data_IF_904680118877
#
_entry.id   IF_904680118877
#
_cell.length_a   1.000
_cell.length_b   1.000
_cell.length_c   1.000
_cell.angle_alpha   90.00
_cell.angle_beta   90.00
_cell.angle_gamma   90.00
#
_symmetry.space_group_name_H-M   'P 1'
#
loop_
_entity.id
_entity.type
_entity.pdbx_description
1 polymer ?
#
# COMPACT_ATOMS: atom_id res chain seq x y z
N UNK A 1 -44.53 -10.18 -19.17
CA UNK A 1 -43.91 -11.50 -19.92
C UNK A 1 -42.52 -10.48 -19.57
N UNK A 2 -41.54 -10.83 -18.36
CA UNK A 2 -40.61 -10.15 -18.86
C UNK A 2 -38.91 -10.76 -18.65
N UNK A 3 -38.69 -10.59 -20.14
CA UNK A 3 -37.44 -11.63 -19.74
C UNK A 3 -36.03 -11.37 -19.30
N UNK A 4 -35.90 -12.16 -18.51
CA UNK A 4 -34.06 -12.25 -18.01
C UNK A 4 -32.74 -12.54 -18.94
N UNK A 5 -31.77 -11.92 -19.11
CA UNK A 5 -30.88 -12.17 -19.84
C UNK A 5 -29.89 -12.42 -19.41
N UNK A 6 -29.65 -13.80 -19.42
CA UNK A 6 -28.16 -14.35 -20.38
C UNK A 6 -27.13 -14.23 -19.15
N UNK A 7 -26.85 -14.97 -18.02
CA UNK A 7 -25.93 -14.71 -17.47
C UNK A 7 -25.36 -16.37 -17.66
N UNK A 8 -25.70 -16.90 -18.31
CA UNK A 8 -25.38 -18.23 -19.04
C UNK A 8 -24.31 -17.93 -20.10
N UNK A 9 -24.74 -17.15 -20.93
CA UNK A 9 -23.88 -16.59 -21.87
C UNK A 9 -22.39 -15.93 -21.94
N UNK A 10 -22.37 -15.49 -20.54
CA UNK A 10 -21.14 -15.00 -20.17
C UNK A 10 -20.35 -16.05 -19.45
N UNK A 11 -20.46 -16.95 -18.92
CA UNK A 11 -20.05 -18.54 -18.41
C UNK A 11 -19.70 -19.19 -19.43
N UNK A 12 -20.60 -19.88 -20.24
CA UNK A 12 -19.98 -20.19 -21.78
C UNK A 12 -19.04 -19.62 -22.46
N UNK A 13 -18.78 -18.12 -22.99
CA UNK A 13 -17.89 -17.33 -23.39
C UNK A 13 -16.99 -17.56 -22.42
N UNK A 14 -16.89 -17.54 -21.37
CA UNK A 14 -15.13 -17.57 -20.23
C UNK A 14 -14.89 -19.02 -20.58
N UNK A 15 -15.64 -20.03 -20.69
CA UNK A 15 -14.73 -21.18 -20.53
C UNK A 15 -13.97 -21.72 -22.30
N UNK A 16 -15.32 -21.15 -23.31
CA UNK A 16 -14.72 -21.26 -24.35
C UNK A 16 -13.18 -20.78 -24.49
N UNK A 17 -12.83 -19.70 -24.06
CA UNK A 17 -12.09 -18.80 -24.23
C UNK A 17 -10.93 -19.93 -23.44
N UNK A 18 -10.79 -20.24 -22.56
CA UNK A 18 -9.73 -21.26 -21.74
C UNK A 18 -8.79 -22.96 -22.33
N UNK A 19 -10.49 -23.07 -22.98
CA UNK A 19 -9.88 -24.32 -23.75
C UNK A 19 -8.67 -23.79 -24.69
N UNK A 20 -8.67 -22.96 -25.41
CA UNK A 20 -7.68 -22.51 -26.42
C UNK A 20 -5.96 -22.28 -26.12
N UNK A 21 -6.20 -22.63 -24.46
CA UNK A 21 -4.56 -22.81 -24.05
C UNK A 21 -3.92 -23.69 -22.99
N UNK A 22 -2.30 -23.78 -23.56
CA UNK A 22 -2.10 -24.98 -22.65
C UNK A 22 -2.73 -25.18 -20.95
N UNK A 23 -2.32 -26.00 -20.41
CA UNK A 23 -2.94 -26.40 -19.05
C UNK A 23 -2.13 -25.51 -18.26
N UNK A 24 -0.65 -25.18 -18.50
CA UNK A 24 0.37 -24.41 -17.84
C UNK A 24 -0.18 -22.60 -17.81
N UNK A 25 -0.36 -22.44 -19.09
CA UNK A 25 -1.11 -21.01 -19.26
C UNK A 25 -2.78 -20.80 -18.98
N UNK A 26 -3.62 -21.85 -18.52
CA UNK A 26 -4.54 -21.76 -18.22
C UNK A 26 -4.62 -21.72 -16.56
N UNK A 27 -3.63 -21.97 -15.71
CA UNK A 27 -3.12 -21.82 -14.68
C UNK A 27 -2.73 -20.48 -14.39
N UNK A 28 -1.90 -19.83 -15.07
CA UNK A 28 -1.31 -18.57 -15.15
C UNK A 28 -2.71 -17.49 -15.36
N UNK A 29 -3.69 -17.74 -16.48
CA UNK A 29 -4.44 -17.02 -16.27
C UNK A 29 -5.49 -16.79 -15.38
N UNK A 30 -5.30 -18.10 -14.74
CA UNK A 30 -6.46 -17.87 -13.27
C UNK A 30 -5.82 -17.36 -12.67
N UNK A 31 -4.62 -17.49 -12.23
CA UNK A 31 -4.05 -16.63 -11.53
C UNK A 31 -4.11 -15.50 -11.53
N UNK A 32 -4.36 -14.37 -13.12
CA UNK A 32 -3.80 -13.49 -13.33
C UNK A 32 -5.04 -12.67 -13.38
N UNK A 33 -6.00 -13.24 -13.31
CA UNK A 33 -7.85 -13.11 -13.09
C UNK A 33 -7.97 -12.75 -11.92
N UNK A 34 -7.39 -13.13 -10.82
CA UNK A 34 -7.46 -12.99 -9.15
C UNK A 34 -6.36 -11.27 -8.94
N UNK A 35 -5.46 -11.08 -9.59
CA UNK A 35 -4.72 -10.41 -9.57
C UNK A 35 -4.88 -9.79 -11.07
N UNK A 36 -5.44 -8.93 -11.53
CA UNK A 36 -5.37 -8.26 -13.14
C UNK A 36 -4.74 -6.97 -12.87
N UNK A 37 -4.29 -6.08 -11.86
CA UNK A 37 -3.36 -4.51 -11.88
C UNK A 37 -2.07 -5.15 -11.29
N UNK A 38 -1.75 -6.27 -10.77
CA UNK A 38 -0.25 -6.77 -10.20
C UNK A 38 0.64 -7.47 -11.43
N UNK A 39 1.78 -6.91 -11.64
CA UNK A 39 2.73 -8.43 -12.01
C UNK A 39 2.94 -9.39 -11.43
N UNK A 40 2.38 -10.41 -12.17
CA UNK A 40 2.79 -12.15 -12.21
C UNK A 40 4.23 -12.62 -12.11
N UNK A 41 4.66 -13.12 -11.11
CA UNK A 41 5.75 -13.49 -11.40
C UNK A 41 5.79 -15.05 -11.06
N UNK A 42 5.36 -15.65 -12.06
CA UNK A 42 5.07 -17.04 -12.10
C UNK A 42 6.41 -18.13 -12.42
N UNK A 43 6.48 -19.61 -11.21
CA UNK A 43 7.88 -19.70 -10.75
C UNK A 43 7.66 -20.85 -11.69
N UNK A 44 8.85 -20.94 -12.66
CA UNK A 44 9.23 -21.77 -13.84
C UNK A 44 10.69 -22.64 -13.75
N UNK A 45 10.84 -23.48 -13.07
CA UNK A 45 12.01 -24.26 -12.40
C UNK A 45 13.05 -23.03 -11.86
N UNK A 46 13.91 -22.20 -12.40
CA UNK A 46 15.20 -21.45 -12.03
C UNK A 46 14.72 -20.19 -11.74
N UNK A 47 13.95 -19.79 -12.65
CA UNK A 47 13.06 -18.36 -12.95
C UNK A 47 11.88 -18.26 -12.88
N UNK A 48 11.98 -16.83 -12.10
CA UNK A 48 10.20 -16.49 -12.24
C UNK A 48 9.62 -16.04 -13.73
N UNK A 49 8.75 -16.02 -14.45
CA UNK A 49 8.06 -15.85 -15.65
C UNK A 49 7.08 -14.80 -15.78
N UNK A 50 7.27 -14.03 -16.17
CA UNK A 50 5.84 -12.72 -16.43
C UNK A 50 5.57 -13.33 -17.81
N UNK A 51 4.15 -13.06 -18.53
CA UNK A 51 3.97 -13.80 -19.49
C UNK A 51 2.69 -12.21 -19.89
N UNK A 52 2.63 -12.03 -21.56
CA UNK A 52 1.99 -11.13 -22.15
C UNK A 52 1.87 -9.63 -21.78
N UNK A 53 1.11 -9.42 -21.22
CA UNK A 53 1.09 -7.46 -20.87
C UNK A 53 2.14 -7.21 -20.12
N UNK A 54 2.04 -7.83 -18.78
CA UNK A 54 3.02 -8.43 -17.88
C UNK A 54 5.00 -8.27 -17.78
N UNK A 55 4.71 -9.04 -19.11
CA UNK A 55 6.41 -9.33 -19.63
C UNK A 55 6.56 -8.55 -20.44
N UNK A 56 5.41 -7.70 -21.19
CA UNK A 56 6.31 -5.96 -21.60
C UNK A 56 6.74 -4.98 -20.36
N UNK A 57 5.46 -4.41 -19.56
CA UNK A 57 5.77 -4.18 -18.73
C UNK A 57 6.86 -4.07 -18.09
N UNK A 58 7.56 -5.92 -17.27
CA UNK A 58 8.67 -5.42 -16.80
C UNK A 58 9.64 -5.29 -17.61
N UNK A 59 9.49 -5.73 -18.62
CA UNK A 59 10.68 -5.69 -19.48
C UNK A 59 11.44 -4.45 -19.62
N UNK A 60 10.13 -3.48 -19.86
CA UNK A 60 10.45 -2.24 -20.13
C UNK A 60 10.89 -1.26 -18.70
N UNK A 61 10.50 -1.66 -17.48
CA UNK A 61 10.90 -1.02 -16.37
C UNK A 61 12.01 -1.67 -16.03
N UNK A 62 12.20 -2.87 -16.16
CA UNK A 62 13.39 -3.70 -15.50
C UNK A 62 14.45 -3.58 -16.22
N UNK A 63 14.68 -3.16 -17.44
CA UNK A 63 15.71 -3.56 -18.45
C UNK A 63 15.91 -5.23 -19.01
N UNK A 64 15.05 -6.19 -19.10
CA UNK A 64 15.40 -7.26 -19.32
C UNK A 64 14.59 -7.80 -20.36
N UNK A 65 15.27 -8.79 -20.62
CA UNK A 65 15.39 -9.10 -22.01
C UNK A 65 13.67 -9.87 -22.51
N UNK A 66 12.84 -9.05 -23.73
CA UNK A 66 11.55 -9.46 -23.75
C UNK A 66 11.81 -10.42 -25.00
N UNK A 67 10.98 -12.10 -24.86
CA UNK A 67 11.20 -13.13 -25.42
C UNK A 67 9.62 -13.30 -25.77
N UNK A 68 9.48 -14.35 -26.85
CA UNK A 68 8.34 -15.13 -27.13
C UNK A 68 9.38 -16.19 -28.08
N UNK A 69 7.84 -17.35 -26.97
CA UNK A 69 7.84 -18.53 -26.96
C UNK A 69 7.10 -19.14 -26.97
N UNK A 70 6.42 -19.95 -28.21
CA UNK A 70 4.95 -20.81 -28.81
C UNK A 70 4.31 -19.80 -29.10
N UNK A 71 2.49 -20.74 -28.81
CA UNK A 71 1.69 -19.65 -29.20
C UNK A 71 0.54 -20.27 -28.46
N UNK A 72 -0.21 -19.47 -28.05
CA UNK A 72 -1.53 -19.59 -27.02
C UNK A 72 -2.75 -18.91 -27.56
N UNK A 73 -4.12 -19.08 -27.84
CA UNK A 73 -4.95 -19.05 -27.84
C UNK A 73 -4.85 -17.74 -29.82
N UNK A 74 -3.70 -18.50 -30.80
CA UNK A 74 -3.39 -18.41 -31.60
C UNK A 74 -2.47 -17.18 -31.83
N UNK A 75 -1.88 -16.39 -30.61
CA UNK A 75 -0.90 -15.09 -30.64
C UNK A 75 0.50 -15.58 -30.17
N UNK A 76 1.23 -15.03 -30.28
CA UNK A 76 2.93 -15.21 -29.90
C UNK A 76 2.81 -15.17 -28.32
N UNK A 77 2.94 -16.19 -27.35
CA UNK A 77 3.50 -16.06 -26.02
C UNK A 77 4.87 -14.96 -25.68
N UNK A 78 4.75 -13.79 -25.75
CA UNK A 78 5.82 -12.55 -25.07
C UNK A 78 5.97 -13.42 -23.35
N UNK A 79 7.26 -13.41 -23.07
CA UNK A 79 7.59 -13.58 -21.54
C UNK A 79 8.51 -12.97 -21.47
N UNK A 80 9.19 -12.40 -20.15
CA UNK A 80 10.34 -12.01 -20.09
C UNK A 80 10.23 -12.92 -18.24
N UNK A 81 11.76 -12.85 -17.69
CA UNK A 81 12.03 -13.53 -16.73
C UNK A 81 13.41 -13.22 -16.06
N UNK A 82 13.32 -12.83 -14.40
CA UNK A 82 14.42 -13.41 -13.74
C UNK A 82 14.69 -14.47 -12.88
N UNK A 83 16.02 -14.65 -12.34
CA UNK A 83 16.38 -15.72 -11.93
C UNK A 83 15.50 -15.89 -10.19
N UNK A 84 15.48 -16.98 -10.16
CA UNK A 84 14.58 -16.76 -8.36
C UNK A 84 15.55 -16.67 -7.71
N UNK A 85 16.79 -16.69 -7.62
CA UNK A 85 17.58 -16.56 -5.94
C UNK A 85 17.99 -14.95 -6.57
N UNK A 86 17.75 -14.21 -7.51
CA UNK A 86 18.03 -12.60 -7.64
C UNK A 86 16.49 -11.86 -7.72
N UNK A 87 15.33 -12.34 -7.52
CA UNK A 87 14.28 -12.06 -7.49
C UNK A 87 14.35 -10.28 -7.11
N UNK A 88 14.53 -10.50 -5.52
CA UNK A 88 14.42 -9.20 -4.86
C UNK A 88 15.02 -7.78 -5.65
N UNK A 89 15.93 -7.85 -5.69
CA UNK A 89 16.50 -6.55 -6.83
C UNK A 89 15.26 -6.17 -8.01
N UNK A 90 14.90 -6.86 -8.50
CA UNK A 90 13.99 -6.78 -9.29
C UNK A 90 12.48 -6.13 -8.63
N UNK A 91 12.13 -6.77 -7.54
CA UNK A 91 10.83 -6.55 -6.88
C UNK A 91 11.22 -5.13 -6.13
N UNK A 92 12.62 -4.62 -5.78
CA UNK A 92 12.71 -3.14 -5.32
C UNK A 92 12.67 -2.52 -6.40
N UNK A 93 13.36 -2.69 -7.36
CA UNK A 93 12.61 -1.55 -8.70
C UNK A 93 11.79 -1.22 -9.03
N UNK A 94 10.63 -2.65 -9.03
CA UNK A 94 9.14 -2.38 -9.31
C UNK A 94 8.57 -1.62 -8.53
N UNK A 95 8.46 -1.62 -7.14
CA UNK A 95 7.79 -1.39 -6.40
C UNK A 95 8.10 0.28 -5.94
N UNK A 96 9.86 0.58 -6.16
CA UNK A 96 10.16 2.14 -5.96
C UNK A 96 9.46 2.37 -7.67
N UNK A 97 8.96 1.97 -8.44
CA UNK A 97 8.18 2.80 -9.27
C UNK A 97 6.86 2.33 -9.47
N UNK A 98 6.14 1.81 -8.40
CA UNK A 98 4.90 1.99 -8.09
C UNK A 98 4.11 0.75 -8.62
N UNK A 99 4.78 -0.37 -8.96
CA UNK A 99 4.10 -1.42 -9.14
C UNK A 99 3.90 -2.19 -8.14
N UNK A 100 2.96 -3.03 -8.14
CA UNK A 100 2.79 -4.29 -7.11
C UNK A 100 2.77 -5.72 -7.58
N UNK A 101 3.36 -6.78 -7.03
CA UNK A 101 3.74 -7.73 -7.78
C UNK A 101 2.81 -9.05 -6.82
N UNK A 102 2.64 -9.85 -7.93
CA UNK A 102 2.11 -11.77 -7.01
C UNK A 102 2.77 -12.10 -7.55
N UNK A 103 3.23 -13.07 -6.18
CA UNK A 103 4.90 -14.33 -6.87
C UNK A 103 3.98 -15.40 -5.74
N UNK A 104 3.88 -16.41 -7.41
CA UNK A 104 3.21 -17.54 -8.04
C UNK A 104 4.19 -18.59 -7.79
N UNK A 105 4.63 -19.35 -6.33
CA UNK A 105 5.43 -20.70 -6.21
C UNK A 105 4.80 -21.70 -6.33
N UNK A 106 5.48 -22.70 -7.06
CA UNK A 106 5.03 -24.44 -6.87
C UNK A 106 4.40 -24.83 -5.75
N UNK A 107 3.16 -25.25 -5.45
CA UNK A 107 2.71 -26.41 -4.05
C UNK A 107 3.20 -28.04 -4.75
N UNK A 108 3.64 -28.17 -4.11
CA UNK A 108 3.79 -30.07 -4.48
C UNK A 108 5.28 -30.34 -4.75
N UNK A 109 5.22 -31.32 -4.68
CA UNK A 109 6.82 -32.20 -5.30
C UNK A 109 6.31 -32.51 -6.45
N UNK A 110 7.24 -31.84 -8.12
CA UNK A 110 7.05 -32.14 -9.37
C UNK A 110 7.32 -33.85 -9.43
N UNK A 111 7.89 -34.54 -8.57
CA UNK A 111 7.83 -36.24 -8.50
C UNK A 111 6.74 -36.80 -9.10
N UNK A 112 5.84 -36.17 -8.27
CA UNK A 112 4.78 -36.90 -7.76
C UNK A 112 3.32 -35.97 -8.67
N UNK A 113 3.71 -35.23 -9.32
CA UNK A 113 2.66 -34.36 -10.22
C UNK A 113 2.09 -35.15 -11.71
N UNK A 114 1.35 -36.08 -12.09
CA UNK A 114 0.51 -36.40 -13.27
C UNK A 114 0.29 -35.53 -14.22
N UNK A 115 0.61 -33.72 -14.36
CA UNK A 115 0.19 -32.56 -14.90
C UNK A 115 1.16 -31.58 -14.60
N UNK A 116 0.92 -30.09 -14.91
CA UNK A 116 1.67 -29.70 -14.42
C UNK A 116 1.23 -29.03 -13.09
N UNK A 117 2.88 -29.05 -12.47
CA UNK A 117 2.73 -28.90 -11.34
C UNK A 117 1.85 -27.40 -10.28
N UNK A 118 0.97 -27.71 -9.31
CA UNK A 118 -0.03 -26.83 -9.12
C UNK A 118 0.92 -25.21 -8.74
N UNK A 119 0.67 -23.92 -8.82
CA UNK A 119 1.06 -22.63 -8.74
C UNK A 119 -0.11 -22.20 -8.20
N UNK A 120 0.73 -21.63 -7.16
CA UNK A 120 -0.40 -20.66 -5.80
C UNK A 120 0.20 -19.00 -5.52
N UNK A 121 -0.36 -18.08 -5.46
CA UNK A 121 0.27 -16.65 -4.91
C UNK A 121 0.53 -16.96 -3.34
N UNK A 122 1.73 -17.11 -3.21
CA UNK A 122 2.20 -17.25 -1.38
C UNK A 122 3.23 -15.77 -1.01
N UNK A 123 2.61 -14.89 -1.73
CA UNK A 123 3.46 -13.56 -1.45
C UNK A 123 2.68 -12.08 -2.17
N UNK A 124 2.29 -11.23 -1.83
CA UNK A 124 1.74 -10.28 -2.63
C UNK A 124 2.81 -9.03 -2.07
N UNK A 125 3.58 -8.08 -3.45
CA UNK A 125 4.41 -7.08 -2.59
C UNK A 125 3.75 -5.90 -3.28
N UNK A 126 3.67 -4.88 -2.32
CA UNK A 126 3.20 -3.79 -2.91
C UNK A 126 3.83 -2.18 -2.03
N UNK A 127 3.77 -1.38 -3.18
CA UNK A 127 4.39 -0.08 -2.46
C UNK A 127 4.54 0.66 -0.90
N UNK A 128 3.14 -0.22 -0.60
CA UNK A 128 2.66 0.21 0.84
C UNK A 128 3.01 -1.01 2.12
N UNK A 129 2.95 -2.37 1.34
CA UNK A 129 3.04 -3.40 2.15
C UNK A 129 4.38 -4.05 2.50
N UNK A 130 5.31 -3.44 1.98
CA UNK A 130 6.54 -4.08 2.44
C UNK A 130 7.27 -3.89 3.24
N UNK A 131 7.62 -5.31 3.73
CA UNK A 131 8.22 -5.35 5.71
C UNK A 131 9.77 -6.19 4.78
N UNK A 132 10.79 -6.28 3.58
CA UNK A 132 11.64 -6.49 3.75
C UNK A 132 12.59 -5.58 4.49
N UNK A 133 13.53 -5.73 4.71
CA UNK A 133 14.63 -4.79 5.68
C UNK A 133 15.93 -4.49 3.95
N UNK A 134 15.86 -5.14 3.22
CA UNK A 134 16.40 -5.14 2.06
C UNK A 134 15.81 -3.95 1.03
N UNK A 135 14.74 -4.03 1.02
CA UNK A 135 13.43 -3.42 0.12
C UNK A 135 12.86 -2.26 0.85
N UNK A 136 13.28 -1.63 1.50
CA UNK A 136 12.77 -0.89 2.77
C UNK A 136 13.80 0.19 2.67
N UNK A 137 13.61 1.75 2.20
CA UNK A 137 14.50 2.96 2.01
C UNK A 137 14.56 3.09 3.47
N UNK A 138 16.69 3.23 3.65
CA UNK A 138 17.33 3.29 5.21
C UNK A 138 16.54 4.45 6.23
N UNK A 139 16.32 5.35 5.44
CA UNK A 139 16.26 6.45 6.19
C UNK A 139 14.48 7.12 6.02
N UNK A 140 13.44 6.36 5.45
CA UNK A 140 12.40 6.59 5.37
C UNK A 140 11.49 5.47 5.63
N UNK A 141 10.04 5.87 6.34
CA UNK A 141 9.17 5.32 6.54
C UNK A 141 8.22 4.92 5.38
N UNK A 142 7.11 3.62 5.01
CA UNK A 142 6.75 3.59 4.16
C UNK A 142 5.21 3.22 4.40
N UNK A 143 4.31 4.19 4.32
CA UNK A 143 2.85 3.97 5.03
C UNK A 143 2.07 3.53 3.94
N UNK A 144 1.00 2.19 3.85
CA UNK A 144 0.06 2.75 3.57
C UNK A 144 -1.16 2.87 4.29
N UNK A 145 -1.96 3.85 3.74
CA UNK A 145 -2.98 4.46 3.98
C UNK A 145 -4.15 4.33 3.25
N UNK A 146 -5.72 4.15 4.31
CA UNK A 146 -6.58 4.47 3.43
C UNK A 146 -7.47 5.68 4.29
N UNK A 147 -8.33 5.36 3.26
CA UNK A 147 -9.37 7.25 2.80
C UNK A 147 -10.59 6.07 2.78
N UNK A 148 -11.50 6.94 3.64
CA UNK A 148 -13.03 6.74 3.79
C UNK A 148 -13.79 7.67 3.95
N UNK A 149 -15.19 8.01 3.38
CA UNK A 149 -15.43 8.96 3.15
C UNK A 149 -17.15 8.69 3.47
N UNK A 150 -17.68 9.36 4.60
CA UNK A 150 -19.04 9.22 4.68
C UNK A 150 -20.06 10.83 4.25
N UNK A 151 -21.07 10.95 3.32
CA UNK A 151 -21.19 11.54 2.98
C UNK A 151 -23.06 11.90 3.61
N UNK A 152 -23.30 12.50 4.53
CA UNK A 152 -24.40 13.19 4.86
C UNK A 152 -25.05 14.93 4.93
N UNK A 153 -26.29 14.56 3.90
CA UNK A 153 -26.34 16.02 3.44
C UNK A 153 -25.66 16.70 2.72
N UNK A 154 -25.11 17.68 3.13
CA UNK A 154 -23.70 18.94 2.69
C UNK A 154 -22.45 18.59 3.91
N UNK A 155 -22.43 17.69 4.78
CA UNK A 155 -21.59 17.48 5.52
C UNK A 155 -20.63 16.33 4.91
N UNK A 156 -19.44 16.12 4.76
CA UNK A 156 -18.98 15.20 4.11
C UNK A 156 -17.49 14.52 5.71
N UNK A 157 -17.96 13.97 6.43
CA UNK A 157 -16.37 13.15 6.94
C UNK A 157 -15.79 11.94 6.44
N UNK A 158 -14.39 12.32 6.23
CA UNK A 158 -13.36 11.44 6.12
C UNK A 158 -12.43 11.18 6.92
N UNK A 159 -12.73 9.79 7.30
CA UNK A 159 -11.62 9.40 7.90
C UNK A 159 -10.54 8.79 7.29
N UNK A 160 -9.41 8.30 7.90
CA UNK A 160 -7.80 8.05 7.89
C UNK A 160 -7.40 7.24 8.52
N UNK A 161 -6.57 5.96 7.92
CA UNK A 161 -6.22 5.32 8.66
C UNK A 161 -5.05 5.11 8.06
N UNK A 162 -3.42 4.73 8.73
CA UNK A 162 -2.49 4.89 8.15
C UNK A 162 -1.76 3.75 8.80
N UNK A 163 -0.64 2.79 8.40
CA UNK A 163 -0.28 1.88 8.90
C UNK A 163 1.38 1.86 8.42
N UNK A 164 2.12 1.79 9.31
CA UNK A 164 3.86 1.66 8.75
C UNK A 164 4.21 0.09 8.68
N UNK A 165 3.81 -0.69 8.39
CA UNK A 165 4.41 -2.24 8.69
C UNK A 165 5.53 -2.72 8.84
N UNK A 166 6.45 -2.18 8.40
CA UNK A 166 7.79 -2.18 9.21
C UNK A 166 7.75 -2.25 10.83
N UNK A 167 7.12 -0.93 11.34
CA UNK A 167 6.90 -0.53 13.15
C UNK A 167 6.04 -1.33 13.63
N UNK A 168 4.49 -1.68 12.49
CA UNK A 168 3.25 -1.95 13.39
C UNK A 168 2.69 -0.66 13.89
N UNK A 169 3.21 0.88 13.75
CA UNK A 169 2.51 2.02 14.23
C UNK A 169 1.26 2.76 13.45
N UNK A 170 0.28 2.07 13.72
CA UNK A 170 -1.50 2.25 13.39
C UNK A 170 -1.60 4.03 14.03
N UNK A 171 -1.87 4.62 12.84
CA UNK A 171 -2.96 5.99 13.56
C UNK A 171 -4.17 5.87 12.63
N UNK A 172 -4.93 6.67 13.41
CA UNK A 172 -6.23 7.44 12.98
C UNK A 172 -6.39 8.77 13.10
N UNK A 173 -7.23 9.67 12.01
CA UNK A 173 -7.62 10.38 11.89
C UNK A 173 -9.01 10.91 11.44
N UNK A 174 -9.60 11.71 11.99
CA UNK A 174 -11.13 11.69 11.54
C UNK A 174 -11.42 13.43 11.41
N UNK A 175 -12.23 13.79 10.13
CA UNK A 175 -12.44 15.37 10.18
C UNK A 175 -13.46 15.58 9.36
N UNK A 176 -13.84 16.23 9.38
CA UNK A 176 -15.70 16.55 8.94
C UNK A 176 -15.80 17.95 8.41
N UNK A 177 -16.47 19.06 7.31
CA UNK A 177 -16.45 19.89 6.54
C UNK A 177 -17.26 20.03 5.38
N UNK A 178 -17.49 21.10 4.70
CA UNK A 178 -18.08 20.97 3.37
C UNK A 178 -17.21 20.22 2.51
N UNK A 179 -17.34 19.86 1.22
CA UNK A 179 -16.47 19.16 0.38
C UNK A 179 -15.15 19.48 -0.03
N UNK A 180 -15.39 21.24 0.14
CA UNK A 180 -13.84 21.31 -0.76
C UNK A 180 -12.95 22.03 0.61
N UNK A 181 -13.57 22.36 2.06
CA UNK A 181 -12.88 22.10 3.12
C UNK A 181 -12.35 20.77 3.38
N UNK A 182 -12.84 19.93 2.67
CA UNK A 182 -12.41 18.37 3.89
C UNK A 182 -11.10 18.01 1.99
N UNK A 183 -11.59 18.54 0.98
CA UNK A 183 -10.69 17.92 0.06
C UNK A 183 -9.18 18.39 0.02
N UNK A 184 -9.24 19.89 0.60
CA UNK A 184 -8.01 20.84 1.01
C UNK A 184 -7.58 20.43 2.17
N UNK A 185 -7.98 19.73 3.22
CA UNK A 185 -7.74 19.18 4.22
C UNK A 185 -7.08 17.59 3.99
N UNK A 186 -7.29 17.13 3.07
CA UNK A 186 -6.97 16.01 2.71
C UNK A 186 -5.99 15.74 2.26
N UNK A 187 -5.92 16.41 1.06
CA UNK A 187 -4.31 17.33 0.46
C UNK A 187 -3.35 17.27 1.56
N UNK A 188 -3.28 18.52 2.46
CA UNK A 188 -2.58 18.62 3.58
C UNK A 188 -1.90 17.01 4.02
N UNK A 189 -2.96 16.47 4.18
CA UNK A 189 -3.05 15.49 5.18
C UNK A 189 -1.79 14.54 4.36
N UNK A 190 -2.15 14.12 3.25
CA UNK A 190 -1.58 13.46 1.98
C UNK A 190 -0.03 13.90 2.03
N UNK A 191 -0.26 15.32 1.99
CA UNK A 191 1.51 15.62 1.85
C UNK A 191 2.38 15.53 2.79
N UNK A 192 1.75 15.48 4.23
CA UNK A 192 2.14 15.30 5.62
C UNK A 192 2.63 13.63 5.59
N UNK A 193 1.87 13.04 5.26
CA UNK A 193 1.64 11.42 6.32
C UNK A 193 2.88 10.63 4.45
N UNK A 194 2.92 11.50 3.21
CA UNK A 194 3.61 11.07 2.19
C UNK A 194 3.43 9.66 1.96
N UNK A 195 2.26 9.00 1.67
CA UNK A 195 2.28 7.61 1.99
C UNK A 195 2.50 7.26 0.59
N UNK A 196 2.95 5.57 0.47
CA UNK A 196 3.74 4.86 -0.27
C UNK A 196 2.32 4.24 -1.26
N UNK A 197 1.68 4.57 -0.55
CA UNK A 197 0.23 3.84 -1.23
C UNK A 197 -1.11 4.32 -0.50
N UNK A 198 -2.20 4.03 -1.35
CA UNK A 198 -3.35 4.55 -1.28
C UNK A 198 -4.53 3.62 -1.43
N UNK A 199 -5.67 2.86 -0.50
CA UNK A 199 -6.51 2.02 -0.91
C UNK A 199 -7.78 3.40 -0.55
N UNK A 200 -8.63 3.19 -1.65
CA UNK A 200 -9.70 4.05 -1.60
C UNK A 200 -11.16 3.31 -2.15
N UNK A 201 -12.06 3.48 -1.79
CA UNK A 201 -13.29 3.19 -3.08
C UNK A 201 -13.37 4.18 -4.04
N UNK A 202 -13.73 3.02 -5.08
CA UNK A 202 -14.33 3.41 -6.59
C UNK A 202 -14.70 5.06 -6.53
N UNK A 203 -15.70 5.16 -5.95
CA UNK A 203 -16.96 6.43 -5.96
C UNK A 203 -16.24 7.58 -5.09
N UNK A 204 -14.91 7.71 -4.75
CA UNK A 204 -14.51 8.82 -3.95
C UNK A 204 -13.55 9.54 -4.67
N UNK A 205 -13.64 9.84 -6.73
CA UNK A 205 -13.20 10.42 -6.98
C UNK A 205 -13.23 12.00 -7.10
N UNK A 206 -14.43 12.62 -6.76
CA UNK A 206 -13.83 14.31 -6.41
C UNK A 206 -13.05 14.32 -5.25
N UNK A 207 -13.04 14.16 -4.57
CA UNK A 207 -11.64 14.69 -3.48
C UNK A 207 -10.54 14.38 -3.93
N UNK A 208 -9.88 13.44 -4.58
CA UNK A 208 -8.71 13.25 -5.03
C UNK A 208 -8.60 14.21 -6.67
N UNK A 209 -9.24 14.35 -7.00
CA UNK A 209 -9.24 15.34 -8.05
C UNK A 209 -7.83 16.27 -8.14
N UNK A 210 -7.48 16.85 -7.96
CA UNK A 210 -6.69 17.92 -7.34
C UNK A 210 -5.33 17.58 -6.62
N UNK A 211 -4.84 16.28 -6.30
CA UNK A 211 -4.38 15.54 -5.78
C UNK A 211 -3.68 14.69 -6.10
N UNK A 212 -2.08 15.02 -6.74
CA UNK A 212 -1.79 13.74 -7.23
C UNK A 212 -0.91 12.58 -6.50
N UNK A 213 -1.93 11.58 -6.75
CA UNK A 213 -1.59 10.36 -5.96
C UNK A 213 -0.99 9.18 -6.90
N UNK A 214 0.60 8.98 -6.03
CA UNK A 214 1.00 7.85 -7.28
C UNK A 214 0.69 6.77 -7.47
N UNK A 215 0.10 6.04 -6.44
CA UNK A 215 0.10 4.41 -6.10
C UNK A 215 -0.88 4.85 -5.32
N UNK A 216 -2.29 4.46 -5.66
CA UNK A 216 -3.74 4.51 -5.55
C UNK A 216 -4.17 3.01 -6.13
N UNK A 217 -4.81 2.10 -4.71
CA UNK A 217 -5.55 0.91 -5.33
C UNK A 217 -6.89 0.69 -4.59
N UNK A 218 -7.64 0.85 -6.07
CA UNK A 218 -9.16 0.57 -5.75
C UNK A 218 -9.55 -0.68 -5.08
N UNK A 219 -9.69 -0.57 -3.96
CA UNK A 219 -10.81 -2.08 -3.20
C UNK A 219 -12.21 -1.94 -2.93
N UNK A 220 -12.92 -2.57 -2.99
CA UNK A 220 -14.62 -2.81 -2.55
C UNK A 220 -14.95 -1.62 -2.17
N UNK A 221 -16.14 -1.24 -2.16
CA UNK A 221 -16.68 -0.22 -0.92
C UNK A 221 -16.99 -0.98 0.25
N UNK A 222 -17.57 -2.11 0.18
CA UNK A 222 -17.51 -3.02 1.79
C UNK A 222 -16.36 -3.15 2.61
N UNK A 223 -15.16 -2.97 2.17
CA UNK A 223 -14.02 -3.09 2.89
C UNK A 223 -14.30 -1.60 3.64
N UNK A 224 -14.53 -0.81 3.68
CA UNK A 224 -14.78 0.18 4.29
C UNK A 224 -15.84 0.49 4.94
N UNK A 225 -16.75 -0.85 5.31
CA UNK A 225 -17.72 -0.56 6.56
C UNK A 225 -17.57 0.06 7.99
N UNK A 226 -17.72 0.46 8.46
CA UNK A 226 -17.79 1.63 9.57
C UNK A 226 -17.51 0.28 10.74
N UNK A 227 -19.05 0.05 10.55
CA UNK A 227 -18.71 -1.26 12.03
C UNK A 227 -18.43 -2.73 12.01
N UNK A 228 -17.78 -3.27 10.83
CA UNK A 228 -16.86 -4.34 10.54
C UNK A 228 -15.52 -3.90 10.99
N UNK A 229 -15.07 -2.67 10.52
CA UNK A 229 -13.98 -1.98 10.65
C UNK A 229 -13.23 -1.36 12.13
N UNK A 230 -14.56 -1.38 12.83
CA UNK A 230 -14.38 -0.74 14.43
C UNK A 230 -14.43 -2.77 15.28
N UNK A 231 -15.18 -3.22 14.48
CA UNK A 231 -14.38 -4.71 15.78
C UNK A 231 -13.51 -5.45 14.80
N UNK A 232 -12.77 -5.41 13.71
CA UNK A 232 -11.52 -5.51 13.29
C UNK A 232 -10.37 -4.51 14.32
N UNK A 233 -10.52 -3.68 14.49
CA UNK A 233 -9.60 -3.13 15.55
C UNK A 233 -9.87 -3.63 16.89
N UNK A 234 -10.89 -3.84 17.46
CA UNK A 234 -10.89 -4.85 18.72
C UNK A 234 -10.37 -5.54 18.84
N UNK A 235 -10.58 -6.73 17.52
CA UNK A 235 -9.88 -7.97 17.41
C UNK A 235 -8.43 -7.86 17.30
N UNK A 236 -7.57 -7.09 16.43
CA UNK A 236 -6.44 -6.57 16.30
C UNK A 236 -5.95 -6.69 17.30
N UNK A 237 -6.54 -5.58 18.19
CA UNK A 237 -5.65 -5.05 19.65
C UNK A 237 -6.13 -6.03 20.55
N UNK A 238 -7.12 -7.05 20.62
CA UNK A 238 -7.39 -7.78 21.45
C UNK A 238 -8.13 -6.84 22.69
N UNK A 239 -9.03 -5.93 22.04
CA UNK A 239 -9.13 -5.24 23.49
C UNK A 239 -11.08 -5.25 23.67
N UNK A 240 -11.59 -4.75 24.94
CA UNK A 240 -13.13 -4.90 24.75
C UNK A 240 -13.79 -3.37 24.05
N UNK A 241 -13.13 -2.37 23.97
CA UNK A 241 -13.21 -1.10 23.96
C UNK A 241 -11.97 0.01 23.45
N UNK A 242 -12.46 0.87 22.53
CA UNK A 242 -11.10 1.52 21.95
C UNK A 242 -11.19 3.07 23.00
N UNK A 243 -11.65 3.23 24.00
CA UNK A 243 -11.73 4.10 24.42
C UNK A 243 -10.62 4.56 25.12
N UNK A 244 -9.73 4.27 25.52
CA UNK A 244 -8.63 4.24 26.02
C UNK A 244 -7.25 4.38 25.23
N UNK A 245 -7.62 4.36 24.09
CA UNK A 245 -7.23 4.86 23.11
C UNK A 245 -6.77 6.40 22.46
N UNK A 246 -8.78 6.69 22.87
CA UNK A 246 -8.49 8.37 22.33
C UNK A 246 -9.76 8.19 21.31
N UNK A 247 -10.40 6.95 20.75
CA UNK A 247 -11.22 6.44 19.37
C UNK A 247 -12.12 6.73 19.50
N UNK A 248 -12.79 7.53 20.73
CA UNK A 248 -14.78 7.33 21.20
C UNK A 248 -15.26 8.78 19.72
N UNK A 249 -16.24 8.25 19.43
CA UNK A 249 -16.82 8.89 18.61
C UNK A 249 -16.51 9.40 17.18
N UNK A 250 -15.09 8.42 16.65
CA UNK A 250 -14.87 7.90 15.24
C UNK A 250 -15.56 7.29 14.43
N UNK A 251 -15.89 7.17 13.07
CA UNK A 251 -16.63 6.48 12.30
C UNK A 251 -15.70 6.15 11.13
N UNK A 252 -15.53 6.92 10.01
CA UNK A 252 -15.15 7.03 8.79
C UNK A 252 -13.62 6.65 9.26
N UNK A 253 -13.08 6.74 9.91
CA UNK A 253 -11.20 6.29 10.07
C UNK A 253 -11.75 4.92 10.53
N UNK A 254 -12.91 4.41 11.26
CA UNK A 254 -12.78 2.91 11.60
C UNK A 254 -13.46 1.77 10.33
N UNK A 255 -13.78 2.77 9.36
CA UNK A 255 -14.08 2.18 7.90
C UNK A 255 -12.85 2.02 6.88
N UNK A 256 -12.02 3.09 7.49
CA UNK A 256 -10.61 2.90 6.74
C UNK A 256 -9.65 2.05 7.32
N UNK A 257 -9.56 1.98 8.76
CA UNK A 257 -9.10 1.01 9.55
C UNK A 257 -9.02 -0.58 9.23
N UNK A 258 -10.70 -0.77 8.82
CA UNK A 258 -10.88 -1.74 8.69
C UNK A 258 -10.62 -2.71 7.25
N UNK A 259 -10.61 -1.13 6.35
CA UNK A 259 -10.07 -1.48 5.24
C UNK A 259 -8.77 -2.01 4.70
N UNK A 260 -7.87 -1.53 5.59
CA UNK A 260 -6.43 -1.37 5.44
C UNK A 260 -5.96 -2.44 6.24
N UNK A 261 -6.57 -3.04 7.22
CA UNK A 261 -6.16 -4.05 8.10
C UNK A 261 -6.52 -5.46 7.32
N UNK A 262 -7.75 -5.43 6.65
CA UNK A 262 -7.76 -6.15 5.34
C UNK A 262 -6.92 -6.09 4.60
N UNK A 263 -6.41 -5.59 3.79
CA UNK A 263 -5.42 -5.39 2.76
C UNK A 263 -4.19 -6.36 3.31
N UNK A 264 -3.52 -5.29 4.42
CA UNK A 264 -2.22 -5.53 4.56
C UNK A 264 -2.32 -6.85 5.05
N UNK A 265 -3.29 -7.90 5.88
CA UNK A 265 -3.78 -9.15 6.01
C UNK A 265 -3.54 -9.73 4.90
N UNK A 266 -4.26 -9.93 3.59
CA UNK A 266 -4.51 -10.57 2.66
C UNK A 266 -3.33 -10.23 1.97
N UNK A 267 -2.30 -9.36 1.56
CA UNK A 267 -1.27 -9.07 0.63
C UNK A 267 0.26 -9.66 1.76
N UNK A 268 0.35 -9.99 2.93
CA UNK A 268 1.23 -10.34 4.07
C UNK A 268 0.84 -12.10 4.18
N UNK A 269 -0.14 -12.63 3.95
CA UNK A 269 -0.71 -13.88 4.16
C UNK A 269 -0.56 -14.03 5.46
N UNK A 270 -0.26 -13.41 6.66
CA UNK A 270 -0.43 -13.22 7.72
C UNK A 270 -1.38 -12.62 8.69
N UNK A 271 -1.50 -12.31 9.74
CA UNK A 271 -2.26 -11.76 10.66
C UNK A 271 -0.76 -10.69 11.25
N UNK A 272 -1.11 -9.58 11.67
CA UNK A 272 -0.47 -8.88 11.85
C UNK A 272 0.02 -8.07 13.08
N UNK A 273 0.64 -9.19 13.76
CA UNK A 273 0.63 -9.36 14.98
C UNK A 273 1.32 -8.62 16.26
N UNK A 274 1.99 -7.90 15.54
CA UNK A 274 2.87 -6.92 15.43
C UNK A 274 2.15 -5.38 15.58
N UNK A 275 1.14 -5.35 15.43
CA UNK A 275 0.49 -4.13 15.30
C UNK A 275 -0.89 -4.59 17.04
N UNK A 276 0.22 -3.63 17.55
CA UNK A 276 -0.49 -3.61 19.16
C UNK A 276 -1.38 -2.74 19.65
N UNK A 277 -1.26 -1.30 18.87
CA UNK A 277 -1.55 -0.17 19.38
C UNK A 277 -1.90 0.84 18.09
N UNK A 278 -3.15 1.55 18.40
CA UNK A 278 -3.38 2.55 17.89
C UNK A 278 -3.04 3.76 18.69
N UNK A 279 -2.85 5.05 17.85
CA UNK A 279 -2.73 6.21 17.78
C UNK A 279 -3.43 7.27 17.24
N UNK A 280 -4.34 8.01 18.05
CA UNK A 280 -5.59 8.59 17.20
C UNK A 280 -4.69 10.42 16.92
N UNK A 281 -4.60 10.79 15.77
CA UNK A 281 -4.51 12.53 15.59
C UNK A 281 -5.71 13.29 15.34
N UNK A 282 -5.06 14.29 15.92
CA UNK A 282 -5.95 15.63 15.93
C UNK A 282 -5.89 16.91 15.41
N UNK A 283 -6.59 17.30 14.17
CA UNK A 283 -6.58 18.12 13.66
C UNK A 283 -5.66 19.06 13.73
N UNK A 284 -5.41 19.53 15.27
CA UNK A 284 -4.54 20.90 16.01
C UNK A 284 -3.90 20.10 16.37
N UNK A 285 -2.92 19.14 16.22
CA UNK A 285 -2.17 18.30 17.20
C UNK A 285 -0.49 18.97 16.17
N UNK A 286 -0.59 19.38 14.81
CA UNK A 286 0.49 19.56 14.34
C UNK A 286 0.46 20.81 13.70
N UNK A 287 1.32 21.40 13.34
CA UNK A 287 1.60 22.59 12.39
C UNK A 287 1.19 22.39 11.04
N UNK A 288 0.03 23.20 10.65
CA UNK A 288 -0.40 23.20 8.99
C UNK A 288 0.43 23.81 8.10
N UNK A 289 1.04 22.85 7.11
CA UNK A 289 1.77 23.29 6.09
C UNK A 289 1.13 23.03 4.88
N UNK A 290 0.59 23.91 4.27
CA UNK A 290 0.28 23.25 2.85
C UNK A 290 0.98 22.84 1.82
N UNK A 291 0.87 22.17 0.59
CA UNK A 291 1.66 21.29 0.12
C UNK A 291 2.93 22.50 -0.84
N UNK A 292 2.42 23.52 -1.12
CA UNK A 292 3.53 24.72 -1.52
C UNK A 292 4.36 25.04 -0.69
N UNK A 293 4.18 25.02 0.58
CA UNK A 293 4.78 25.91 1.27
C UNK A 293 5.56 24.94 2.03
N UNK A 294 5.21 23.44 2.25
CA UNK A 294 6.21 22.42 2.26
C UNK A 294 7.09 21.86 1.75
N UNK A 295 6.93 22.22 0.20
CA UNK A 295 7.86 21.89 -1.16
C UNK A 295 8.76 22.55 -0.99
N UNK A 296 8.48 24.09 -0.44
CA UNK A 296 9.50 25.30 -0.72
C UNK A 296 10.56 25.12 0.33
N UNK A 297 9.87 24.84 1.66
CA UNK A 297 10.86 24.06 2.78
C UNK A 297 12.06 23.66 2.03
N UNK A 298 11.98 22.70 1.53
CA UNK A 298 13.02 21.28 0.73
C UNK A 298 13.45 20.70 2.23
N UNK A 299 12.44 19.98 3.36
CA UNK A 299 12.40 19.80 4.50
C UNK A 299 13.29 18.15 4.21
N UNK A 300 12.55 17.10 3.30
CA UNK A 300 13.33 15.94 3.54
C UNK A 300 13.66 15.41 1.21
N UNK A 301 12.82 16.33 0.80
CA UNK A 301 13.32 16.22 -0.73
C UNK A 301 13.18 17.79 -1.86
N UNK A 302 14.69 18.01 -2.27
CA UNK A 302 14.64 19.02 -3.03
C UNK A 302 13.48 19.60 -4.01
N UNK A 303 13.13 20.51 -4.34
CA UNK A 303 11.91 21.36 -5.98
C UNK A 303 12.27 20.18 -7.04
N UNK A 304 13.07 19.74 -6.77
CA UNK A 304 13.78 18.50 -7.88
C UNK A 304 14.09 17.23 -8.41
N UNK A 305 13.40 16.76 -6.53
CA UNK A 305 13.19 15.34 -6.44
C UNK A 305 14.32 14.50 -6.38
N UNK A 306 15.47 15.38 -5.49
CA UNK A 306 16.52 15.18 -4.73
C UNK A 306 16.41 14.83 -3.03
N UNK A 307 17.43 13.71 -2.53
CA UNK A 307 16.95 13.67 -1.20
C UNK A 307 18.21 14.85 -0.52
N UNK A 308 19.47 15.69 -1.63
CA UNK A 308 20.02 16.22 -0.58
C UNK A 308 20.54 17.58 -2.19
N UNK A 309 20.61 18.69 -1.36
CA UNK A 309 20.58 19.17 -0.11
C UNK A 309 19.40 19.60 0.34
N UNK A 310 19.01 19.20 1.55
CA UNK A 310 17.69 19.61 2.33
C UNK A 310 18.06 19.46 3.95
N UNK A 311 17.46 20.18 4.09
CA UNK A 311 17.52 20.46 5.71
C UNK A 311 17.32 19.14 6.37
N UNK A 312 16.88 17.64 6.60
CA UNK A 312 17.26 16.45 6.58
C UNK A 312 18.53 16.31 6.30
N UNK A 313 18.97 16.13 5.25
CA UNK A 313 20.47 15.91 4.65
C UNK A 313 22.02 16.65 5.61
N UNK A 314 21.07 17.69 6.02
CA UNK A 314 21.99 19.04 6.85
C UNK A 314 22.20 18.19 8.42
N UNK A 315 21.05 17.71 8.87
CA UNK A 315 20.73 17.23 10.41
C UNK A 315 20.77 16.32 10.50
N UNK A 316 21.00 14.80 9.71
CA UNK A 316 20.78 13.76 9.65
C UNK A 316 22.64 12.89 10.31
N UNK A 317 22.55 13.41 11.30
CA UNK A 317 23.74 12.64 12.02
C UNK A 317 23.79 11.38 12.37
N UNK A 318 22.05 11.09 12.30
CA UNK A 318 21.81 9.83 13.32
C UNK A 318 22.95 9.01 13.32
N UNK A 319 23.04 7.81 13.81
CA UNK A 319 23.99 6.38 13.59
C UNK A 319 23.65 5.37 13.45
N UNK A 320 22.11 5.50 13.41
CA UNK A 320 21.11 4.33 13.12
C UNK A 320 20.11 4.79 11.54
N UNK A 321 19.53 3.48 11.22
CA UNK A 321 18.55 4.32 10.32
C UNK A 321 17.23 4.27 11.22
N UNK A 322 16.97 3.98 12.09
CA UNK A 322 16.05 4.39 13.22
C UNK A 322 15.77 6.13 13.61
N UNK A 323 16.71 6.20 14.07
CA UNK A 323 16.77 7.77 14.07
C UNK A 323 16.58 8.65 13.37
N UNK A 324 17.13 8.35 12.31
CA UNK A 324 17.01 8.74 10.74
C UNK A 324 15.51 9.01 10.15
N UNK A 325 15.10 7.73 10.59
CA UNK A 325 13.50 8.17 10.35
C UNK A 325 13.03 8.66 11.62
N UNK A 326 12.84 8.68 12.74
CA UNK A 326 12.35 9.50 13.28
C UNK A 326 12.57 11.10 13.67
N UNK A 327 13.53 11.54 13.27
CA UNK A 327 14.69 13.09 12.72
C UNK A 327 13.47 13.48 11.70
N UNK A 328 13.42 12.66 10.66
CA UNK A 328 12.45 12.84 9.13
C UNK A 328 10.90 12.56 9.43
N UNK A 329 10.28 12.07 10.44
CA UNK A 329 9.41 11.92 11.01
C UNK A 329 8.84 13.27 11.62
N UNK A 330 9.68 13.71 12.44
CA UNK A 330 9.58 14.94 13.19
C UNK A 330 9.46 16.15 12.14
N UNK A 331 10.62 16.56 11.48
CA UNK A 331 10.07 17.07 10.40
C UNK A 331 8.82 17.55 9.42
N UNK A 332 8.51 16.14 9.20
CA UNK A 332 7.29 16.32 8.77
C UNK A 332 5.86 16.48 9.81
N UNK A 333 6.33 16.37 11.06
CA UNK A 333 5.49 16.35 12.01
C UNK A 333 5.43 17.31 13.23
N UNK A 334 5.81 18.08 12.75
CA UNK A 334 6.59 19.50 13.66
C UNK A 334 5.00 19.71 14.60
N UNK A 335 4.98 19.28 15.98
CA UNK A 335 4.06 19.65 16.88
C UNK A 335 3.80 21.20 17.12
N UNK A 336 2.18 21.64 17.28
CA UNK A 336 2.13 23.20 17.70
C UNK A 336 2.56 23.16 19.83
N UNK A 337 2.29 21.92 20.19
CA UNK A 337 2.76 22.80 21.84
C UNK A 337 4.33 22.46 21.82
N UNK A 338 5.31 23.63 21.89
CA UNK A 338 5.98 23.51 22.44
C UNK A 338 7.36 23.04 23.49
N UNK A 339 5.93 22.17 24.52
CA UNK A 339 6.04 21.71 25.77
C UNK A 339 7.20 20.63 25.40
N UNK A 340 6.75 19.81 24.03
CA UNK A 340 7.30 18.56 23.70
C UNK A 340 8.65 19.10 23.16
N UNK A 341 8.63 19.84 22.88
CA UNK A 341 10.27 20.57 22.08
C UNK A 341 10.91 20.57 23.07
N UNK A 342 10.52 21.29 24.16
CA UNK A 342 10.86 21.65 26.00
C UNK A 342 11.72 20.23 26.32
N UNK A 343 10.61 19.08 26.33
CA UNK A 343 11.44 18.02 27.31
C UNK A 343 12.07 17.46 26.43
N UNK A 344 12.04 17.51 25.12
CA UNK A 344 13.41 16.70 24.22
C UNK A 344 14.27 17.38 24.36
N UNK A 345 14.59 18.69 24.95
CA UNK A 345 16.25 19.75 25.00
C UNK A 345 16.12 18.92 26.70
N UNK A 346 15.61 19.14 27.45
CA UNK A 346 16.24 18.86 28.82
C UNK A 346 16.23 17.28 28.87
N UNK A 347 15.62 16.32 28.11
CA UNK A 347 16.22 15.00 28.21
C UNK A 347 17.88 14.79 27.63
N UNK A 348 17.63 15.47 26.49
CA UNK A 348 19.02 15.48 25.59
C UNK A 348 20.33 16.30 26.51
N UNK A 349 19.86 17.43 27.27
CA UNK A 349 21.10 17.76 28.13
C UNK A 349 21.42 16.86 29.49
N UNK A 350 20.20 16.26 29.78
CA UNK A 350 20.20 15.06 31.20
C UNK A 350 21.15 14.19 30.62
N UNK A 351 21.07 13.91 29.35
CA UNK A 351 21.92 12.66 28.63
C UNK A 351 23.34 13.14 28.22
N UNK A 352 23.48 14.31 27.89
CA UNK A 352 25.10 15.01 27.44
C UNK A 352 25.81 15.63 28.77
N UNK A 353 25.14 15.52 29.88
CA UNK A 353 25.66 15.64 31.33
C UNK A 353 26.36 14.01 32.14
N UNK A 354 26.30 13.36 31.26
CA UNK A 354 26.54 11.90 31.83
C UNK A 354 27.58 11.04 30.78
#
# INVERSE_FOLDING_TARGET
MTTVPNEINAAAAKSSATEKHTPMMQQYLRIKADYPTMLVFYRMGDFYELFFEDAEKAARILGITLTARGSSGGEPIKMAGVPFHSLDPYLAKLVKMGESCAIAEQIGDPALSKGPVERKVVRVVTPGTLTDADLLPEKAERALLAVCTLSQRKVVTTGLAWLSLASGALRLMEFSGDARTVGTRLAQELERIAPAEILRADDNGELFEDTPVAHTQHVPEWHFDVIKGHKALLEQLNVATLTGFGADGLGAAFGAAGALLRYAQSTQGRGLQHVKSISVESENEFIGLDAATRRNLELTETIRGQESPTLFSLLDHCRTAMGSRLLRHWLHHAKRDQSVARRRHEAIEALAER
#
